data_IF_829061028484
#
_entry.id   IF_829061028484
#
_cell.length_a   1.000
_cell.length_b   1.000
_cell.length_c   1.000
_cell.angle_alpha   90.00
_cell.angle_beta   90.00
_cell.angle_gamma   90.00
#
_symmetry.space_group_name_H-M   'P 1'
#
loop_
_entity.id
_entity.type
_entity.pdbx_description
1 polymer ?
#
# COMPACT_ATOMS: atom_id res chain seq x y z
N UNK A 1 -4.04 -7.83 -19.78
CA UNK A 1 -4.56 -6.56 -20.54
C UNK A 1 -5.24 -5.77 -19.44
N UNK A 2 -6.20 -6.21 -18.16
CA UNK A 2 -6.60 -5.33 -17.45
C UNK A 2 -6.33 -4.92 -16.67
N UNK A 3 -5.05 -4.96 -15.60
CA UNK A 3 -4.71 -4.21 -14.57
C UNK A 3 -3.60 -3.35 -15.95
N UNK A 4 -2.92 -3.37 -16.75
CA UNK A 4 -2.24 -2.17 -17.89
C UNK A 4 -2.87 -1.09 -18.23
N UNK A 5 -4.16 -1.47 -18.48
CA UNK A 5 -5.07 -0.43 -18.80
C UNK A 5 -5.41 0.17 -17.30
N UNK A 6 -5.90 -0.50 -16.28
CA UNK A 6 -6.72 0.33 -15.34
C UNK A 6 -5.53 0.85 -14.23
N UNK A 7 -4.06 0.56 -14.21
CA UNK A 7 -3.05 1.38 -13.25
C UNK A 7 -2.22 1.09 -13.51
N UNK A 8 -1.45 0.33 -14.17
CA UNK A 8 0.29 0.71 -14.85
C UNK A 8 0.24 1.69 -15.99
N UNK A 9 -0.44 1.90 -17.33
CA UNK A 9 -0.88 2.90 -17.96
C UNK A 9 -0.68 4.24 -17.03
N UNK A 10 -1.29 4.58 -16.47
CA UNK A 10 -1.47 5.63 -15.57
C UNK A 10 -0.10 5.88 -14.74
N UNK A 11 0.39 4.98 -13.77
CA UNK A 11 1.72 5.13 -13.56
C UNK A 11 2.88 5.62 -14.33
N UNK A 12 2.69 4.66 -15.75
CA UNK A 12 3.35 5.41 -16.43
C UNK A 12 3.59 6.34 -16.71
N UNK A 13 2.51 7.22 -17.26
CA UNK A 13 2.01 8.57 -16.96
C UNK A 13 2.52 9.70 -16.23
N UNK A 14 2.06 9.21 -14.97
CA UNK A 14 2.70 9.92 -13.55
C UNK A 14 4.56 9.88 -13.89
N UNK A 15 5.07 8.95 -13.69
CA UNK A 15 6.47 8.39 -14.42
C UNK A 15 6.81 9.50 -15.21
N UNK A 16 6.62 9.75 -16.47
CA UNK A 16 6.54 10.68 -17.49
C UNK A 16 7.08 12.14 -16.93
N UNK A 17 5.39 12.11 -16.01
CA UNK A 17 5.60 13.84 -15.52
C UNK A 17 6.74 14.25 -15.13
N UNK A 18 7.60 15.28 -15.35
CA UNK A 18 9.36 15.51 -14.67
C UNK A 18 8.67 15.85 -13.15
N UNK A 19 8.23 16.95 -13.23
CA UNK A 19 7.51 17.16 -11.93
C UNK A 19 7.15 16.02 -11.12
N UNK A 20 7.02 14.97 -11.11
CA UNK A 20 6.70 13.96 -9.86
C UNK A 20 7.90 13.13 -9.71
N UNK A 21 8.01 12.52 -8.29
CA UNK A 21 9.07 12.09 -7.84
C UNK A 21 8.37 10.35 -7.31
N UNK A 22 8.63 9.77 -8.60
CA UNK A 22 7.64 8.30 -8.02
C UNK A 22 8.22 7.02 -7.54
N UNK A 23 7.63 6.83 -6.60
CA UNK A 23 7.86 5.56 -6.33
C UNK A 23 7.48 4.10 -5.90
N UNK A 24 7.54 3.23 -6.50
CA UNK A 24 6.85 2.28 -7.07
C UNK A 24 7.49 1.08 -6.12
N UNK A 25 6.73 0.66 -4.96
CA UNK A 25 7.05 -0.89 -4.11
C UNK A 25 6.21 -2.11 -4.93
N UNK A 26 6.74 -3.42 -5.12
CA UNK A 26 6.16 -4.59 -5.26
C UNK A 26 5.96 -5.06 -3.91
N UNK A 27 4.48 -5.09 -3.59
CA UNK A 27 4.14 -5.43 -2.61
C UNK A 27 3.89 -6.89 -1.82
N UNK A 28 5.56 -7.63 -1.61
CA UNK A 28 5.21 -9.07 -1.35
C UNK A 28 4.94 -9.37 0.10
N UNK A 29 4.67 -8.28 1.08
CA UNK A 29 4.38 -8.51 2.74
C UNK A 29 2.88 -8.26 2.43
N UNK A 30 1.83 -7.86 1.27
CA UNK A 30 0.59 -7.73 1.17
C UNK A 30 0.37 -9.08 0.86
N UNK A 31 0.87 -9.57 -0.41
CA UNK A 31 0.62 -10.97 -1.14
C UNK A 31 0.72 -12.13 0.22
N UNK A 32 1.41 -11.98 1.18
CA UNK A 32 1.35 -13.51 2.06
C UNK A 32 0.28 -13.03 3.46
N UNK A 33 -0.71 -12.11 2.71
CA UNK A 33 -1.66 -11.89 3.92
C UNK A 33 -3.02 -13.32 3.86
N UNK A 34 -2.71 -14.11 2.19
CA UNK A 34 -3.34 -15.05 2.28
C UNK A 34 -2.19 -16.11 1.81
N UNK A 35 -2.54 -17.22 1.73
CA UNK A 35 -1.62 -18.59 1.65
C UNK A 35 -0.90 -17.99 -0.02
N UNK A 36 0.19 -18.84 0.06
CA UNK A 36 0.87 -18.37 -0.98
C UNK A 36 2.18 -19.48 -1.05
N UNK A 37 2.23 -20.45 -2.18
CA UNK A 37 3.51 -20.64 -2.65
C UNK A 37 5.17 -19.92 -2.57
N UNK A 38 5.73 -20.23 -2.04
CA UNK A 38 7.07 -19.36 -1.94
C UNK A 38 7.75 -19.12 -3.00
N UNK A 39 8.00 -20.32 -4.08
CA UNK A 39 8.13 -20.17 -5.74
C UNK A 39 7.61 -19.54 -6.71
N UNK A 40 6.39 -19.69 -6.23
CA UNK A 40 5.29 -18.91 -7.18
C UNK A 40 5.80 -17.31 -7.10
N UNK A 41 5.51 -17.00 -5.14
CA UNK A 41 5.44 -15.75 -5.20
C UNK A 41 6.97 -15.11 -5.40
N UNK A 42 8.18 -16.10 -5.71
CA UNK A 42 9.69 -15.40 -5.57
C UNK A 42 9.33 -14.97 -7.38
N UNK A 43 8.92 -15.88 -8.38
CA UNK A 43 8.34 -15.77 -9.35
C UNK A 43 7.44 -14.31 -9.65
N UNK A 44 6.55 -14.16 -9.32
CA UNK A 44 5.65 -13.23 -9.26
C UNK A 44 6.05 -11.59 -8.58
N UNK A 45 6.86 -11.98 -7.92
CA UNK A 45 7.67 -10.60 -7.92
C UNK A 45 8.29 -9.84 -8.77
N UNK A 46 9.01 -11.09 -9.48
CA UNK A 46 10.33 -10.68 -10.63
C UNK A 46 9.45 -10.41 -11.94
N UNK A 47 8.17 -10.96 -12.09
CA UNK A 47 7.40 -10.92 -13.13
C UNK A 47 6.27 -9.56 -13.14
N UNK A 48 6.29 -8.51 -12.02
CA UNK A 48 5.67 -7.55 -11.71
C UNK A 48 6.84 -6.71 -11.60
N UNK A 49 7.78 -6.82 -11.38
CA UNK A 49 9.08 -5.84 -11.48
C UNK A 49 9.35 -5.48 -13.13
N UNK A 50 9.42 -6.66 -13.70
CA UNK A 50 9.27 -7.21 -15.54
C UNK A 50 8.12 -6.17 -15.99
N UNK A 51 7.25 -6.71 -15.80
CA UNK A 51 6.12 -5.85 -16.25
C UNK A 51 5.96 -4.25 -16.09
N UNK A 52 6.20 -3.65 -14.36
CA UNK A 52 6.45 -2.24 -14.55
C UNK A 52 7.69 -1.63 -15.61
N UNK A 53 8.91 -2.31 -15.99
CA UNK A 53 9.94 -2.02 -17.10
C UNK A 53 9.37 -1.93 -17.94
N UNK A 54 8.79 -3.43 -18.35
CA UNK A 54 8.51 -3.38 -19.84
C UNK A 54 7.15 -2.54 -20.37
N UNK A 55 6.57 -2.29 -19.00
CA UNK A 55 5.57 -0.95 -19.33
C UNK A 55 5.83 0.53 -20.15
N UNK A 56 7.18 0.54 -19.40
CA UNK A 56 7.80 1.78 -19.65
C UNK A 56 8.34 2.52 -18.23
N UNK A 57 7.75 1.91 -17.37
CA UNK A 57 8.45 2.61 -16.24
C UNK A 57 10.04 2.55 -15.67
N UNK A 58 10.43 4.26 -15.80
CA UNK A 58 11.93 4.19 -16.03
C UNK A 58 12.88 3.97 -14.46
N UNK A 59 13.46 2.95 -14.31
CA UNK A 59 14.30 2.99 -13.18
C UNK A 59 15.40 4.13 -13.19
N UNK A 60 15.87 4.98 -13.98
CA UNK A 60 16.75 5.77 -13.64
C UNK A 60 15.96 7.52 -13.14
N UNK A 61 14.85 6.99 -13.77
CA UNK A 61 13.88 8.29 -13.08
C UNK A 61 12.60 8.32 -11.72
N UNK A 62 13.22 6.30 -11.35
CA UNK A 62 11.69 6.23 -10.23
C UNK A 62 12.62 5.16 -9.64
N UNK A 63 12.65 5.11 -8.26
CA UNK A 63 12.51 4.08 -7.50
C UNK A 63 11.45 3.01 -7.66
N UNK A 64 12.38 1.82 -7.96
CA UNK A 64 11.23 0.68 -7.97
C UNK A 64 11.69 -0.68 -6.59
N UNK A 65 11.12 -0.56 -5.78
CA UNK A 65 11.81 -1.61 -4.79
C UNK A 65 11.09 -2.89 -4.43
N UNK A 66 11.56 -3.80 -4.11
CA UNK A 66 10.69 -5.16 -2.93
C UNK A 66 10.18 -4.82 -2.00
N UNK A 67 9.38 -4.62 -1.24
CA UNK A 67 8.55 -4.31 0.36
C UNK A 67 9.56 -4.77 1.18
N UNK A 68 9.54 -6.03 1.38
CA UNK A 68 9.83 -6.90 2.30
C UNK A 68 11.83 -6.30 2.26
N UNK A 69 12.00 -5.73 1.20
CA UNK A 69 13.61 -5.71 1.26
C UNK A 69 14.12 -4.22 2.00
N UNK A 70 13.09 -3.11 2.82
CA UNK A 70 13.01 -2.26 3.81
C UNK A 70 11.94 -2.50 4.67
N UNK A 71 13.09 -2.97 5.94
CA UNK A 71 12.42 -3.59 7.16
C UNK A 71 11.43 -2.30 7.94
N UNK A 72 12.01 -0.54 7.45
CA UNK A 72 10.89 -0.08 7.84
C UNK A 72 9.88 -0.15 7.95
N UNK A 73 9.01 -0.71 7.00
CA UNK A 73 8.04 -0.96 6.57
C UNK A 73 6.60 -2.27 7.38
N UNK A 74 7.50 -2.64 8.35
CA UNK A 74 6.76 -4.23 9.14
C UNK A 74 6.96 -3.26 10.24
N UNK A 75 8.01 -2.42 10.55
CA UNK A 75 7.91 -1.68 11.79
C UNK A 75 7.67 -0.79 11.76
N UNK A 76 6.87 0.36 11.26
CA UNK A 76 6.25 1.08 11.20
C UNK A 76 5.11 0.53 11.19
N UNK A 77 4.26 -0.28 10.11
CA UNK A 77 3.02 -1.27 10.36
C UNK A 77 2.64 -1.34 12.20
N UNK A 78 3.95 -1.98 12.42
CA UNK A 78 3.52 -2.38 14.18
C UNK A 78 3.35 -1.06 14.65
N UNK A 79 4.08 -0.16 14.10
CA UNK A 79 4.05 1.16 16.00
C UNK A 79 2.47 1.86 15.44
N UNK A 80 2.29 2.20 13.95
CA UNK A 80 1.02 2.52 13.61
C UNK A 80 -0.43 1.72 14.15
N UNK A 81 -0.18 0.32 14.32
CA UNK A 81 -1.03 -0.68 14.89
C UNK A 81 -1.28 -0.43 16.55
N UNK A 82 -0.40 0.10 16.96
CA UNK A 82 -0.59 0.36 18.34
C UNK A 82 -1.48 2.11 18.18
N UNK A 83 -1.49 2.63 17.17
CA UNK A 83 -2.32 3.65 17.28
C UNK A 83 -3.40 3.70 16.52
N UNK A 84 -3.57 2.88 15.19
CA UNK A 84 -5.23 2.51 14.93
C UNK A 84 -5.92 1.58 15.39
N UNK A 85 -7.14 1.65 15.64
CA UNK A 85 -8.35 1.37 15.97
C UNK A 85 -9.18 0.45 15.54
N UNK A 86 -9.16 -0.87 16.48
CA UNK A 86 -10.19 -1.72 15.97
C UNK A 86 -11.68 -1.31 15.38
N UNK A 87 -11.92 -0.25 15.67
CA UNK A 87 -13.71 0.09 14.73
C UNK A 87 -13.17 0.55 13.64
N UNK A 88 -12.43 0.89 13.26
CA UNK A 88 -12.00 1.68 12.30
C UNK A 88 -11.47 0.52 10.98
N UNK A 89 -10.66 -0.89 11.75
CA UNK A 89 -10.66 -1.98 10.80
C UNK A 89 -11.99 -2.94 10.56
N UNK A 90 -13.07 -2.95 11.56
CA UNK A 90 -14.02 -3.50 11.20
C UNK A 90 -15.04 -2.89 10.27
N UNK A 91 -14.53 -1.61 10.36
CA UNK A 91 -15.77 -1.09 8.85
C UNK A 91 -14.95 -1.11 7.22
N UNK A 92 -14.06 -1.99 7.56
CA UNK A 92 -13.22 -2.11 6.21
C UNK A 92 -14.10 -3.01 5.41
N UNK A 93 -14.67 -3.04 4.17
CA UNK A 93 -15.34 -3.60 3.42
C UNK A 93 -14.44 -5.58 2.85
N UNK A 94 -13.28 -4.25 2.60
CA UNK A 94 -12.58 -5.58 1.86
C UNK A 94 -12.23 -6.68 2.47
N UNK A 95 -11.87 -6.57 3.97
CA UNK A 95 -11.72 -7.85 4.91
C UNK A 95 -12.71 -8.81 4.81
N UNK A 96 -14.08 -7.92 4.99
CA UNK A 96 -15.60 -8.62 4.80
C UNK A 96 -15.36 -10.02 3.75
N UNK A 97 -14.79 -9.08 2.17
CA UNK A 97 -15.40 -9.77 1.18
C UNK A 97 -14.10 -10.95 1.31
N UNK A 98 -12.74 -10.82 1.63
CA UNK A 98 -11.86 -11.74 1.02
C UNK A 98 -12.02 -12.79 2.27
N UNK A 99 -12.30 -12.90 3.81
CA UNK A 99 -12.34 -13.37 4.87
C UNK A 99 -13.65 -14.38 4.67
N UNK A 100 -14.64 -13.97 3.76
CA UNK A 100 -15.78 -14.93 2.81
C UNK A 100 -16.70 -14.83 4.36
N UNK A 101 -17.32 -15.92 4.43
CA UNK A 101 -17.86 -17.00 5.31
C UNK A 101 -17.52 -17.12 6.99
N UNK A 102 -16.07 -17.49 6.67
CA UNK A 102 -15.54 -18.34 7.65
C UNK A 102 -13.85 -17.13 8.09
N UNK A 103 -14.84 -15.96 8.59
CA UNK A 103 -14.18 -15.46 9.10
C UNK A 103 -13.10 -15.42 10.35
N UNK A 104 -13.05 -16.63 10.97
CA UNK A 104 -12.43 -17.12 12.28
C UNK A 104 -11.28 -17.93 11.25
N UNK A 105 -11.42 -18.19 10.54
CA UNK A 105 -9.70 -18.89 9.58
C UNK A 105 -9.55 -17.96 9.36
N UNK A 106 -10.05 -16.42 8.64
CA UNK A 106 -9.03 -15.37 8.43
C UNK A 106 -7.86 -15.18 8.99
N UNK A 107 -6.42 -15.16 8.69
CA UNK A 107 -5.55 -14.45 9.18
C UNK A 107 -5.40 -13.36 9.92
N UNK A 108 -5.17 -12.92 11.00
CA UNK A 108 -4.75 -11.45 11.64
C UNK A 108 -3.91 -10.79 10.48
N UNK A 109 -2.96 -10.90 9.86
CA UNK A 109 -2.39 -10.00 8.53
C UNK A 109 -3.62 -9.97 7.66
N UNK A 110 -4.82 -10.53 7.22
CA UNK A 110 -5.41 -10.19 6.57
C UNK A 110 -6.45 -9.31 7.08
N UNK A 111 -6.43 -9.10 8.10
CA UNK A 111 -7.29 -7.90 8.86
C UNK A 111 -6.33 -6.76 9.45
N UNK A 112 -5.11 -6.60 9.24
CA UNK A 112 -5.04 -5.63 9.28
C UNK A 112 -3.70 -5.19 8.19
N UNK A 113 -3.57 -5.73 7.27
CA UNK A 113 -3.25 -5.55 6.21
C UNK A 113 -3.06 -3.63 5.76
N UNK A 114 -4.15 -3.24 6.13
CA UNK A 114 -4.84 -1.37 5.81
C UNK A 114 -3.72 -0.65 6.80
N UNK A 115 -3.55 -1.06 8.10
CA UNK A 115 -2.36 -0.79 8.67
C UNK A 115 -0.88 -0.79 7.75
N UNK A 116 -0.58 -1.76 7.24
CA UNK A 116 0.69 -1.86 6.73
C UNK A 116 0.74 -0.89 5.48
N UNK A 117 -0.49 -0.65 4.68
CA UNK A 117 -0.89 0.17 3.67
C UNK A 117 -0.31 1.31 4.11
N UNK A 118 -1.13 1.97 5.25
CA UNK A 118 -0.46 3.14 5.45
C UNK A 118 0.36 3.16 5.79
N UNK A 119 1.61 2.33 6.44
CA UNK A 119 2.63 2.67 6.49
C UNK A 119 3.79 2.81 5.33
N UNK A 120 3.10 1.78 4.06
CA UNK A 120 3.99 1.71 2.77
C UNK A 120 3.65 2.90 2.57
N UNK A 121 2.72 4.26 2.79
CA UNK A 121 2.71 5.37 2.28
C UNK A 121 3.11 6.65 3.19
N UNK A 122 2.99 6.31 4.28
CA UNK A 122 3.62 7.49 5.37
C UNK A 122 5.14 7.18 5.44
N UNK A 123 5.53 5.98 5.26
CA UNK A 123 6.99 5.90 5.01
C UNK A 123 7.48 6.58 4.40
N UNK A 124 7.17 7.41 3.50
CA UNK A 124 7.58 8.05 2.41
C UNK A 124 7.63 9.62 1.98
N UNK A 125 6.28 9.92 3.04
CA UNK A 125 5.88 11.10 2.87
C UNK A 125 4.78 11.67 1.50
N UNK A 126 4.36 10.43 0.88
CA UNK A 126 3.74 10.20 -0.02
C UNK A 126 2.58 11.63 -0.04
N UNK A 127 2.92 12.79 -0.94
CA UNK A 127 1.73 13.19 -1.13
C UNK A 127 0.41 13.18 -2.06
N UNK A 128 0.73 12.47 -2.67
CA UNK A 128 -0.32 11.62 -3.91
C UNK A 128 -0.36 10.05 -4.02
N UNK A 129 -1.10 9.40 -4.03
CA UNK A 129 -1.21 7.89 -4.06
C UNK A 129 -2.41 7.64 -4.98
N UNK A 130 -2.18 7.43 -6.36
CA UNK A 130 -2.53 6.47 -7.35
C UNK A 130 -3.43 5.63 -7.07
N UNK A 131 -5.16 5.41 -6.74
CA UNK A 131 -5.66 4.52 -6.16
C UNK A 131 -7.20 4.47 -7.35
N UNK A 132 -7.31 3.03 -7.38
CA UNK A 132 -9.03 2.93 -7.54
C UNK A 132 -10.05 3.21 -6.62
N UNK A 133 -10.84 3.24 -7.22
CA UNK A 133 -12.32 3.84 -6.30
C UNK A 133 -12.29 3.09 -4.81
N UNK A 134 -11.98 1.31 -5.34
CA UNK A 134 -12.16 0.54 -4.36
C UNK A 134 -10.60 0.60 -3.33
N UNK A 135 -10.03 1.39 -3.12
CA UNK A 135 -9.49 1.44 -2.42
C UNK A 135 -8.92 3.27 -1.72
N UNK A 136 -9.88 3.87 -1.93
CA UNK A 136 -10.61 4.95 -1.10
C UNK A 136 -10.91 4.92 0.32
N UNK A 137 -11.57 3.71 0.51
CA UNK A 137 -11.56 3.31 2.45
C UNK A 137 -9.69 3.59 3.15
N UNK A 138 -9.20 2.75 2.25
CA UNK A 138 -8.43 2.38 2.62
C UNK A 138 -7.11 3.64 2.88
N UNK A 139 -7.11 4.70 2.22
CA UNK A 139 -6.71 6.22 1.96
C UNK A 139 -7.60 7.12 2.95
N UNK A 140 -8.60 6.60 3.10
CA UNK A 140 -8.96 7.82 4.62
C UNK A 140 -8.85 6.73 5.75
N UNK A 141 -8.32 5.67 5.80
CA UNK A 141 -7.73 4.99 7.04
C UNK A 141 -6.58 5.72 7.27
N UNK A 142 -6.03 5.52 6.06
CA UNK A 142 -4.21 6.07 6.27
C UNK A 142 -4.27 7.58 6.98
N UNK A 143 -5.04 8.58 6.26
CA UNK A 143 -5.35 9.82 7.09
C UNK A 143 -5.51 9.70 8.40
N UNK A 144 -6.89 8.92 8.66
CA UNK A 144 -7.04 9.17 10.10
C UNK A 144 -5.39 8.64 11.29
N UNK A 145 -5.00 7.58 10.78
CA UNK A 145 -4.42 7.04 11.07
C UNK A 145 -2.88 8.08 11.35
N UNK A 146 -2.38 8.44 10.29
CA UNK A 146 -2.01 10.05 10.63
C UNK A 146 -2.36 11.04 11.49
N UNK A 147 -2.92 11.31 11.68
CA UNK A 147 -3.82 12.66 11.76
C UNK A 147 -3.75 11.90 13.68
N UNK A 148 -4.36 10.44 13.71
CA UNK A 148 -4.40 10.36 15.40
C UNK A 148 -2.92 10.03 15.71
N UNK A 149 -2.00 9.42 15.12
CA UNK A 149 -0.75 9.60 15.78
C UNK A 149 0.07 10.94 15.62
N UNK A 150 0.21 11.97 14.95
CA UNK A 150 0.12 13.34 15.25
C UNK A 150 -0.05 13.77 16.85
N UNK A 151 -1.55 13.91 16.78
CA UNK A 151 -2.77 14.11 17.98
C UNK A 151 -1.85 13.42 19.07
N UNK A 152 -2.00 11.90 18.88
CA UNK A 152 -1.46 11.38 19.89
C UNK A 152 -0.08 12.07 20.65
N UNK A 153 0.75 12.33 19.99
CA UNK A 153 2.21 12.52 20.32
C UNK A 153 2.43 13.88 20.30
N UNK A 154 1.79 14.90 20.07
CA UNK A 154 1.57 16.28 19.79
C UNK A 154 2.84 16.80 18.96
N UNK A 155 2.75 16.18 17.70
CA UNK A 155 3.57 16.65 17.08
C UNK A 155 2.98 17.55 16.10
N UNK A 156 3.17 17.84 15.28
CA UNK A 156 2.47 18.65 14.30
C UNK A 156 3.06 18.13 12.97
N UNK A 157 2.32 17.54 11.91
CA UNK A 157 3.03 17.48 10.22
C UNK A 157 3.97 16.54 10.79
N UNK A 158 4.40 15.47 11.52
CA UNK A 158 5.20 14.31 11.22
C UNK A 158 5.08 13.81 10.30
N UNK A 159 3.40 12.95 9.95
CA UNK A 159 2.62 12.03 9.08
C UNK A 159 1.62 13.16 8.73
N UNK A 160 2.18 13.21 6.74
CA UNK A 160 1.89 14.13 6.17
C UNK A 160 0.30 13.10 5.75
N UNK A 161 -1.02 13.70 5.71
CA UNK A 161 -2.02 12.97 5.04
C UNK A 161 -1.95 12.97 3.52
N UNK A 162 -2.24 11.94 2.98
CA UNK A 162 -1.78 11.68 1.30
C UNK A 162 -3.06 12.36 1.11
N UNK A 163 -3.06 12.79 -0.25
CA UNK A 163 -4.32 13.66 -1.56
C UNK A 163 -4.36 12.05 -2.25
N UNK A 164 -6.00 11.44 -2.39
CA UNK A 164 -5.87 10.57 -3.63
C UNK A 164 -6.17 11.09 -4.91
N UNK A 165 -5.06 10.36 -5.89
CA UNK A 165 -5.40 10.52 -6.89
C UNK A 165 -6.17 9.50 -7.83
N UNK A 166 -8.06 9.83 -8.01
CA UNK A 166 -8.88 8.95 -8.52
C UNK A 166 -8.49 8.91 -9.92
N UNK A 167 -8.61 7.23 -10.63
CA UNK A 167 -8.26 6.84 -11.43
C UNK A 167 -9.19 6.46 -11.70
#
# INVERSE_FOLDING_TARGET
MGNYLGAIKNFVELNNNSENECVFCVVDLHAITVSQNPNELKNNIRETTATFLASGINPEKSIIFNQSKVSAHSETAWILSCVARMGWLNRMTQFKEKAGKDKEKASIGLYSYPVLMAADILLYDATHVPVGDDQKQHLELCRDIAQKFNNNFEIKDFFVAPEHLIQ
#
